data_IF_807968093451
#
_entry.id   IF_807968093451
#
_cell.length_a   1.000
_cell.length_b   1.000
_cell.length_c   1.000
_cell.angle_alpha   90.00
_cell.angle_beta   90.00
_cell.angle_gamma   90.00
#
_symmetry.space_group_name_H-M   'P 1'
#
loop_
_entity.id
_entity.type
_entity.pdbx_description
1 polymer ?
#
# COMPACT_ATOMS: atom_id res chain seq x y z
N UNK A 1 24.38 60.07 -1.51
CA UNK A 1 24.51 59.55 -0.32
C UNK A 1 23.12 59.08 -0.24
N UNK A 2 23.16 57.51 -0.49
CA UNK A 2 23.34 56.39 0.16
C UNK A 2 22.10 55.88 1.46
N UNK A 3 21.25 55.06 1.46
CA UNK A 3 21.74 53.60 1.05
C UNK A 3 20.40 53.25 0.45
N UNK A 4 20.16 52.30 -0.80
CA UNK A 4 19.43 51.16 -1.20
C UNK A 4 19.31 50.33 0.00
N UNK A 5 18.33 50.10 0.32
CA UNK A 5 17.56 49.12 1.32
C UNK A 5 16.75 47.79 0.36
N UNK A 6 17.96 47.01 -0.86
CA UNK A 6 17.00 46.13 -1.14
C UNK A 6 16.28 45.38 -0.40
N UNK A 7 14.45 45.29 0.10
CA UNK A 7 14.30 44.56 0.20
C UNK A 7 14.23 43.31 -0.42
N UNK A 8 14.89 42.30 0.42
CA UNK A 8 15.15 41.24 0.02
C UNK A 8 14.12 39.88 -0.30
N UNK A 9 13.77 39.27 -1.29
CA UNK A 9 12.40 38.69 -1.34
C UNK A 9 12.18 37.82 -0.33
N UNK A 10 10.98 38.16 0.02
CA UNK A 10 10.23 36.95 1.37
C UNK A 10 10.80 35.55 0.35
N UNK A 11 11.42 34.78 1.20
CA UNK A 11 11.48 33.42 0.13
C UNK A 11 10.23 32.69 0.78
N UNK A 12 9.37 32.89 -1.09
CA UNK A 12 8.35 32.01 -1.01
C UNK A 12 8.59 30.38 -0.80
N UNK A 13 8.04 30.14 0.38
CA UNK A 13 8.07 28.79 0.68
C UNK A 13 7.37 27.73 -0.45
N UNK A 14 8.31 27.17 -0.94
CA UNK A 14 7.96 26.56 -2.64
C UNK A 14 7.01 25.58 -1.77
N UNK A 15 5.79 25.32 -2.71
CA UNK A 15 4.80 24.30 -2.19
C UNK A 15 5.20 22.94 -2.22
N UNK A 16 5.49 21.99 -1.46
CA UNK A 16 6.46 20.78 -1.66
C UNK A 16 5.94 20.05 -3.13
N UNK A 17 6.50 19.63 -3.37
CA UNK A 17 6.78 18.76 -4.70
C UNK A 17 6.15 17.54 -4.40
N UNK A 18 5.53 17.00 -5.42
CA UNK A 18 4.67 15.62 -5.36
C UNK A 18 5.64 14.35 -4.87
N UNK A 19 7.09 14.55 -5.45
CA UNK A 19 8.35 13.59 -4.94
C UNK A 19 8.64 13.95 -3.39
N UNK A 20 8.61 15.02 -2.87
CA UNK A 20 8.72 15.21 -1.66
C UNK A 20 7.76 14.94 -0.37
N UNK A 21 6.47 15.04 -1.06
CA UNK A 21 5.24 14.53 -0.35
C UNK A 21 5.39 12.90 -0.36
N UNK A 22 5.40 11.87 -1.42
CA UNK A 22 5.66 10.40 -1.36
C UNK A 22 6.89 10.73 -0.70
N UNK A 23 8.03 11.50 -0.63
CA UNK A 23 9.23 10.77 0.27
C UNK A 23 8.97 10.61 1.85
N UNK A 24 8.29 11.72 2.28
CA UNK A 24 7.66 11.93 3.71
C UNK A 24 6.45 11.07 4.13
N UNK A 25 5.91 10.59 3.19
CA UNK A 25 5.28 9.35 3.36
C UNK A 25 5.67 8.25 3.56
N UNK A 26 6.77 7.69 2.68
CA UNK A 26 7.63 6.43 2.21
C UNK A 26 8.37 6.83 3.57
N UNK A 27 8.89 7.54 4.35
CA UNK A 27 9.61 7.95 5.54
C UNK A 27 8.83 7.14 6.89
N UNK A 28 7.57 6.87 6.55
CA UNK A 28 6.18 6.57 7.99
C UNK A 28 6.30 4.83 7.91
N UNK A 29 7.29 4.44 6.37
CA UNK A 29 6.85 2.77 6.62
C UNK A 29 8.35 2.63 7.75
N UNK A 30 9.39 3.67 7.45
CA UNK A 30 11.06 2.89 7.99
C UNK A 30 10.56 2.90 9.73
N UNK A 31 9.89 2.62 10.26
CA UNK A 31 10.06 2.24 11.67
C UNK A 31 9.24 0.75 11.20
N UNK A 32 8.15 0.39 10.67
CA UNK A 32 7.54 -1.01 10.33
C UNK A 32 8.25 -1.31 9.17
N UNK A 33 9.62 -1.39 8.76
CA UNK A 33 10.22 -2.44 7.64
C UNK A 33 10.17 -3.49 7.87
N UNK A 34 10.00 -4.33 9.34
CA UNK A 34 9.83 -5.84 9.33
C UNK A 34 8.46 -6.12 8.41
N UNK A 35 7.45 -5.34 9.50
CA UNK A 35 6.02 -5.75 8.57
C UNK A 35 5.92 -5.52 7.44
N UNK A 36 6.41 -4.75 6.98
CA UNK A 36 6.33 -3.94 5.22
C UNK A 36 7.17 -5.11 4.26
N UNK A 37 8.05 -5.97 4.99
CA UNK A 37 8.97 -6.98 4.11
C UNK A 37 8.55 -8.33 3.85
N UNK A 38 7.78 -8.88 5.38
CA UNK A 38 6.72 -9.86 5.55
C UNK A 38 5.46 -9.72 4.67
N UNK A 39 4.65 -9.17 5.02
CA UNK A 39 3.63 -8.44 4.11
C UNK A 39 3.77 -8.18 2.70
N UNK A 40 4.99 -7.62 2.31
CA UNK A 40 5.43 -7.29 0.57
C UNK A 40 5.58 -8.77 -0.13
N UNK A 41 6.77 -9.00 0.64
CA UNK A 41 7.02 -10.74 0.33
C UNK A 41 5.92 -11.60 0.06
N UNK A 42 5.35 -11.66 0.96
CA UNK A 42 3.31 -12.27 1.06
C UNK A 42 3.08 -12.56 -0.25
N UNK A 43 2.70 -10.76 -0.38
CA UNK A 43 1.83 -10.16 -1.43
C UNK A 43 2.49 -10.67 -2.79
N UNK A 44 3.11 -10.69 -3.26
CA UNK A 44 3.92 -10.85 -4.27
C UNK A 44 3.95 -11.77 -4.53
N UNK A 45 4.06 -13.31 -3.58
CA UNK A 45 4.25 -14.64 -3.57
C UNK A 45 3.00 -15.58 -4.51
N UNK A 46 2.07 -14.47 -3.61
CA UNK A 46 0.95 -14.27 -3.61
C UNK A 46 -0.12 -14.34 -4.98
N UNK A 47 0.41 -12.98 -5.61
CA UNK A 47 0.09 -12.23 -7.20
C UNK A 47 1.29 -13.37 -7.70
N UNK A 48 2.16 -14.05 -8.05
CA UNK A 48 2.42 -14.72 -8.91
C UNK A 48 1.63 -16.32 -9.02
N UNK A 49 1.17 -16.79 -7.99
CA UNK A 49 0.50 -17.71 -7.72
C UNK A 49 -1.15 -17.39 -8.58
N UNK A 50 -1.26 -16.63 -8.18
CA UNK A 50 -2.69 -15.74 -8.54
C UNK A 50 -2.85 -16.08 -9.56
N UNK A 51 -1.35 -15.50 -10.64
CA UNK A 51 -1.49 -15.20 -12.23
C UNK A 51 -0.56 -16.52 -12.74
N UNK A 52 -0.52 -17.54 -12.27
CA UNK A 52 0.10 -18.78 -12.59
C UNK A 52 -1.13 -20.05 -12.47
N UNK A 53 -2.09 -19.74 -11.66
CA UNK A 53 -2.93 -20.69 -11.08
C UNK A 53 -4.22 -20.55 -12.80
N UNK A 54 -4.79 -19.53 -13.77
CA UNK A 54 -5.36 -20.14 -14.77
C UNK A 54 -4.46 -20.54 -15.55
N UNK A 55 -3.25 -20.18 -15.83
CA UNK A 55 -2.27 -21.23 -16.24
C UNK A 55 -2.42 -23.14 -16.41
N UNK A 56 -2.22 -22.75 -15.12
CA UNK A 56 -2.37 -24.09 -14.50
C UNK A 56 -3.51 -24.96 -14.52
N UNK A 57 -4.53 -24.43 -14.52
CA UNK A 57 -6.01 -24.93 -15.08
C UNK A 57 -6.22 -25.26 -15.91
N UNK A 58 -5.79 -24.66 -17.17
CA UNK A 58 -5.35 -24.30 -18.35
C UNK A 58 -5.22 -25.99 -18.83
N UNK A 59 -3.66 -25.68 -18.63
CA UNK A 59 -2.88 -27.11 -18.91
C UNK A 59 -3.64 -28.48 -18.58
N UNK A 60 -3.90 -28.04 -17.18
CA UNK A 60 -4.83 -29.25 -16.57
C UNK A 60 -6.34 -29.99 -17.44
N UNK A 61 -6.52 -29.03 -17.84
CA UNK A 61 -8.08 -29.11 -18.30
C UNK A 61 -7.88 -29.72 -20.44
N UNK A 62 -6.99 -28.87 -21.20
CA UNK A 62 -6.54 -29.19 -22.18
C UNK A 62 -5.65 -30.06 -22.41
N UNK A 63 -5.00 -30.76 -21.38
CA UNK A 63 -3.72 -31.82 -22.21
C UNK A 63 -4.19 -32.65 -21.45
N UNK A 64 -4.16 -32.52 -19.74
CA UNK A 64 -4.26 -34.14 -18.97
C UNK A 64 -5.59 -35.00 -18.57
N UNK A 65 -6.52 -33.61 -18.63
CA UNK A 65 -8.12 -34.91 -18.50
C UNK A 65 -7.75 -35.83 -19.93
N UNK A 66 -7.93 -35.04 -21.45
CA UNK A 66 -8.04 -35.99 -22.42
C UNK A 66 -7.31 -36.81 -22.59
N UNK A 67 -5.73 -36.94 -21.80
CA UNK A 67 -4.97 -38.01 -21.35
C UNK A 67 -5.59 -39.33 -20.81
N UNK A 68 -6.78 -39.24 -20.29
CA UNK A 68 -6.63 -39.95 -19.43
C UNK A 68 -6.46 -41.18 -17.95
N UNK A 69 -5.29 -40.60 -18.04
CA UNK A 69 -4.15 -41.01 -16.90
C UNK A 69 -4.19 -40.84 -16.05
N UNK A 70 -5.13 -41.18 -14.50
CA UNK A 70 -6.14 -40.70 -13.61
C UNK A 70 -5.29 -40.55 -12.58
N UNK A 71 -4.26 -41.25 -12.39
CA UNK A 71 -2.96 -41.35 -11.40
C UNK A 71 -2.12 -39.93 -11.66
N UNK A 72 -1.62 -39.27 -13.33
CA UNK A 72 -1.47 -37.94 -13.41
C UNK A 72 -2.73 -36.94 -13.17
N UNK A 73 -3.83 -37.29 -12.93
CA UNK A 73 -4.88 -36.21 -13.24
C UNK A 73 -5.17 -36.03 -11.33
N UNK A 74 -5.25 -37.20 -10.77
CA UNK A 74 -5.58 -37.12 -9.47
C UNK A 74 -4.18 -36.48 -8.64
N UNK A 75 -2.81 -36.97 -8.92
CA UNK A 75 -1.65 -35.86 -8.49
C UNK A 75 -1.73 -34.51 -8.71
N UNK A 76 -2.15 -34.03 -9.59
CA UNK A 76 -2.07 -32.69 -10.42
C UNK A 76 -2.89 -31.80 -9.53
N UNK A 77 -4.64 -32.52 -9.65
CA UNK A 77 -5.84 -32.05 -8.69
C UNK A 77 -5.13 -31.95 -7.43
N UNK A 78 -4.54 -32.56 -6.57
CA UNK A 78 -3.90 -32.41 -5.17
C UNK A 78 -2.56 -31.45 -5.47
N UNK A 79 -1.95 -31.08 -6.39
CA UNK A 79 -0.72 -30.53 -6.41
C UNK A 79 -1.48 -28.49 -6.58
N UNK A 80 -2.83 -28.81 -7.51
CA UNK A 80 -3.32 -27.46 -7.43
C UNK A 80 -4.28 -26.93 -6.08
N UNK A 81 -4.60 -28.12 -5.33
CA UNK A 81 -4.94 -27.75 -3.94
C UNK A 81 -4.27 -27.60 -3.28
N UNK A 82 -2.96 -27.74 -2.89
CA UNK A 82 -2.03 -27.63 -2.10
C UNK A 82 -1.73 -25.79 -2.49
N UNK A 83 -1.17 -26.07 -3.78
CA UNK A 83 -0.94 -24.71 -4.21
C UNK A 83 -2.29 -23.43 -3.82
N UNK A 84 -3.53 -23.53 -3.55
CA UNK A 84 -4.71 -23.23 -3.53
C UNK A 84 -4.61 -22.73 -1.71
N UNK A 85 -3.70 -23.62 -1.25
CA UNK A 85 -4.32 -23.91 0.12
C UNK A 85 -2.75 -22.76 0.51
N UNK A 86 -1.55 -22.96 -0.01
CA UNK A 86 -0.59 -22.30 0.38
C UNK A 86 -1.00 -20.91 -0.07
N UNK A 87 -1.49 -20.28 -1.20
CA UNK A 87 -1.84 -19.39 -0.95
C UNK A 87 -3.04 -18.20 -0.12
N UNK A 88 -3.93 -19.38 0.21
CA UNK A 88 -4.89 -18.67 1.37
C UNK A 88 -4.08 -18.29 2.27
N UNK A 89 -3.27 -19.24 2.58
CA UNK A 89 -2.18 -18.78 3.80
C UNK A 89 -1.21 -17.65 3.49
N UNK A 90 -0.74 -17.33 2.45
CA UNK A 90 0.07 -16.04 2.07
C UNK A 90 -1.12 -14.85 2.17
N UNK A 91 -1.61 -15.29 1.87
CA UNK A 91 -2.92 -14.17 1.62
C UNK A 91 -3.58 -13.35 3.13
N UNK A 92 -3.76 -14.94 3.94
CA UNK A 92 -3.67 -14.45 5.44
C UNK A 92 -2.92 -13.41 6.42
N UNK A 93 -2.08 -13.80 5.58
CA UNK A 93 -0.90 -13.19 5.92
C UNK A 93 -0.52 -11.81 5.77
N UNK A 94 -0.93 -11.53 4.23
CA UNK A 94 -1.02 -10.49 3.38
C UNK A 94 -2.06 -9.28 4.23
N UNK A 95 -3.57 -10.10 4.48
CA UNK A 95 -4.53 -9.17 5.23
C UNK A 95 -4.73 -8.39 6.13
N UNK A 96 -3.61 -9.55 7.38
CA UNK A 96 -3.74 -9.07 8.66
C UNK A 96 -2.45 -8.30 8.97
N UNK A 97 -1.06 -8.63 8.24
CA UNK A 97 -0.39 -7.88 8.93
C UNK A 97 0.18 -6.64 7.62
N UNK A 98 -0.51 -6.88 6.54
CA UNK A 98 -1.14 -5.24 5.63
C UNK A 98 -1.60 -4.19 6.38
N UNK A 99 -3.12 -4.59 6.94
CA UNK A 99 -3.66 -4.22 7.58
C UNK A 99 -3.01 -3.54 9.31
N UNK A 100 -2.58 -4.47 9.56
CA UNK A 100 -1.86 -3.75 10.51
C UNK A 100 -0.67 -2.78 10.34
N UNK A 101 -0.43 -2.76 9.30
CA UNK A 101 1.06 -1.90 8.76
C UNK A 101 0.34 -0.48 8.67
N UNK A 102 -1.01 -0.08 7.73
CA UNK A 102 -1.89 0.47 7.88
C UNK A 102 -1.84 1.51 8.83
N UNK A 103 -2.86 0.58 9.67
CA UNK A 103 -3.50 1.23 10.69
C UNK A 103 -1.95 2.19 12.02
N UNK A 104 -0.84 1.11 11.97
CA UNK A 104 0.68 1.96 12.49
C UNK A 104 1.09 3.15 11.83
N UNK A 105 1.14 2.64 10.45
CA UNK A 105 1.36 4.44 9.56
C UNK A 105 0.38 5.42 10.33
N UNK A 106 -1.33 5.33 9.78
CA UNK A 106 -2.62 6.00 10.56
C UNK A 106 -2.18 6.69 11.32
N UNK A 107 -2.14 5.68 12.76
CA UNK A 107 -1.65 6.02 13.66
C UNK A 107 -0.82 7.20 14.22
N UNK A 108 -0.19 6.99 13.66
CA UNK A 108 1.44 7.99 14.14
C UNK A 108 1.19 9.38 12.97
N UNK A 109 0.66 9.42 11.71
CA UNK A 109 0.22 10.24 11.07
C UNK A 109 -0.88 10.87 12.01
N UNK A 110 -1.68 10.40 12.73
CA UNK A 110 -2.87 11.18 12.86
C UNK A 110 -2.21 11.80 14.44
N UNK A 111 -1.04 10.82 15.08
CA UNK A 111 -1.12 11.76 16.12
C UNK A 111 -0.02 12.94 16.08
N UNK A 112 0.83 12.71 15.01
CA UNK A 112 1.42 14.23 14.42
C UNK A 112 0.93 15.54 14.49
N UNK A 113 -0.30 15.04 13.40
CA UNK A 113 -1.03 16.01 13.46
C UNK A 113 -1.52 16.53 13.98
N UNK A 114 -2.57 15.63 15.33
CA UNK A 114 -2.79 16.17 16.37
C UNK A 114 -2.06 16.81 16.74
N UNK A 115 -0.81 16.72 17.41
CA UNK A 115 0.18 17.70 18.12
C UNK A 115 0.48 19.25 17.86
N UNK A 116 0.89 18.74 15.87
CA UNK A 116 0.54 20.28 15.37
C UNK A 116 -0.69 20.84 15.54
N UNK A 117 -2.00 20.41 15.57
CA UNK A 117 -3.24 21.01 15.61
C UNK A 117 -3.40 21.98 17.30
N UNK A 118 -2.65 21.19 18.70
CA UNK A 118 -2.94 21.62 19.49
C UNK A 118 -2.27 23.19 20.04
N UNK A 119 -1.03 23.25 18.80
CA UNK A 119 -0.22 24.27 18.72
C UNK A 119 -0.13 25.46 17.98
N UNK A 120 -1.74 25.22 17.68
CA UNK A 120 -2.12 26.14 16.41
C UNK A 120 -2.68 27.53 17.34
N UNK A 121 -2.65 28.85 17.26
CA UNK A 121 -3.47 30.12 17.67
C UNK A 121 -4.73 30.04 17.86
N UNK A 122 -5.31 30.39 18.35
CA UNK A 122 -6.57 31.10 18.04
C UNK A 122 -7.21 31.54 16.92
N UNK A 123 -6.91 32.51 16.95
CA UNK A 123 -6.83 33.29 15.59
C UNK A 123 -7.07 32.51 13.83
N UNK A 124 -6.13 31.31 14.50
CA UNK A 124 -6.23 30.29 13.28
C UNK A 124 -7.22 29.36 13.30
N UNK A 125 -7.97 29.34 14.15
CA UNK A 125 -8.86 28.51 14.30
C UNK A 125 -9.93 29.26 13.89
N UNK A 126 -10.23 30.49 14.21
CA UNK A 126 -11.43 31.37 13.61
C UNK A 126 -11.30 31.70 12.55
N UNK A 127 -10.51 31.45 11.74
CA UNK A 127 -10.10 31.76 10.38
C UNK A 127 -10.42 30.19 9.05
N UNK A 128 -10.42 29.04 10.02
CA UNK A 128 -10.74 27.82 9.29
C UNK A 128 -11.91 26.69 10.23
N UNK A 129 -12.63 25.94 9.00
CA UNK A 129 -13.86 25.07 9.99
C UNK A 129 -13.18 24.08 10.26
N UNK A 130 -13.24 24.22 12.03
CA UNK A 130 -13.24 23.19 12.90
C UNK A 130 -12.91 22.20 12.22
N UNK A 131 -14.28 21.37 11.87
CA UNK A 131 -14.52 20.16 11.47
C UNK A 131 -14.23 19.81 10.18
N UNK A 132 -13.83 20.37 9.19
CA UNK A 132 -13.13 20.22 8.32
C UNK A 132 -11.03 19.73 8.84
N UNK A 133 -10.71 20.42 9.86
CA UNK A 133 -9.73 20.03 10.33
C UNK A 133 -9.39 18.82 10.97
N UNK A 134 -10.70 18.19 11.60
CA UNK A 134 -10.84 16.70 12.28
C UNK A 134 -10.64 15.99 10.98
N UNK A 135 -11.89 16.03 10.08
CA UNK A 135 -12.26 15.73 9.11
C UNK A 135 -10.55 15.15 8.19
N UNK A 136 -9.68 16.02 8.11
CA UNK A 136 -8.43 16.00 7.49
C UNK A 136 -7.37 14.32 8.07
N UNK A 137 -7.60 15.06 9.72
CA UNK A 137 -7.02 14.05 10.28
C UNK A 137 -7.42 12.49 11.21
N UNK A 138 -8.81 12.63 10.40
CA UNK A 138 -9.88 11.43 10.48
C UNK A 138 -9.74 10.24 9.43
N UNK A 139 -10.35 11.61 8.65
CA UNK A 139 -10.84 10.64 6.96
C UNK A 139 -9.29 10.39 6.02
N UNK A 140 -9.07 11.43 5.75
CA UNK A 140 -8.03 11.60 4.77
C UNK A 140 -7.07 10.94 5.13
N UNK A 141 -6.15 11.10 7.03
CA UNK A 141 -5.21 9.68 6.71
C UNK A 141 -5.85 8.39 6.81
N UNK A 142 -7.07 7.99 7.52
CA UNK A 142 -7.71 7.31 7.46
C UNK A 142 -7.51 6.40 5.60
N UNK A 143 -7.82 7.29 4.33
CA UNK A 143 -7.35 7.09 2.83
C UNK A 143 -6.67 6.76 2.94
N UNK A 144 -5.32 7.63 3.35
CA UNK A 144 -3.77 7.74 3.56
C UNK A 144 -3.10 6.39 3.94
N UNK A 145 -4.07 5.77 4.94
CA UNK A 145 -3.46 4.51 5.36
C UNK A 145 -3.94 3.07 5.04
N UNK A 146 -4.75 3.25 4.06
CA UNK A 146 -5.67 2.97 3.04
C UNK A 146 -4.59 1.89 1.81
N UNK A 147 -4.63 3.41 1.65
CA UNK A 147 -3.34 3.25 0.58
C UNK A 147 -1.98 2.74 0.75
N UNK A 148 -1.63 3.22 1.78
CA UNK A 148 -0.26 2.32 2.51
C UNK A 148 0.28 1.03 2.73
N UNK A 149 -1.25 -0.09 2.90
CA UNK A 149 -1.08 -0.80 2.92
C UNK A 149 -1.17 -1.74 1.61
N UNK A 150 -2.27 -1.31 0.65
CA UNK A 150 -2.95 -2.13 -0.21
C UNK A 150 -2.08 -1.56 -1.68
N UNK A 151 -1.31 -0.28 -1.23
CA UNK A 151 -1.30 0.55 -2.75
C UNK A 151 0.00 -0.10 -2.79
N UNK A 152 1.19 -0.62 -2.16
CA UNK A 152 1.99 -1.74 -2.94
C UNK A 152 1.62 -2.54 -3.73
N UNK A 153 0.93 -3.56 -2.92
CA UNK A 153 0.34 -4.87 -3.30
C UNK A 153 -0.42 -4.64 -4.68
N UNK A 154 -1.44 -3.40 -4.73
CA UNK A 154 -2.03 -3.34 -5.97
C UNK A 154 -1.38 -2.71 -7.11
N UNK A 155 -0.42 -2.14 -7.27
CA UNK A 155 0.83 -2.16 -8.14
C UNK A 155 1.59 -3.28 -8.45
N UNK A 156 1.94 -3.79 -7.77
CA UNK A 156 2.07 -4.81 -8.30
C UNK A 156 1.82 -5.88 -9.03
N UNK A 157 0.22 -6.44 -8.64
CA UNK A 157 -0.50 -7.27 -9.60
C UNK A 157 -0.82 -6.26 -10.63
N UNK A 158 -0.90 -5.45 -10.55
CA UNK A 158 -1.44 -3.89 -11.89
C UNK A 158 -0.01 -4.20 -12.86
N UNK A 159 1.10 -3.92 -12.36
CA UNK A 159 2.31 -4.36 -13.43
C UNK A 159 2.76 -5.89 -13.53
N UNK A 160 2.38 -6.73 -13.16
CA UNK A 160 2.38 -8.44 -12.90
C UNK A 160 1.04 -8.68 -14.27
N UNK A 161 -0.28 -8.56 -14.22
CA UNK A 161 -1.54 -8.50 -14.88
C UNK A 161 -1.43 -7.89 -16.04
N UNK A 162 -0.53 -6.63 -16.05
CA UNK A 162 0.04 -6.03 -17.31
C UNK A 162 0.94 -6.51 -18.40
N UNK A 163 1.81 -6.90 -17.57
CA UNK A 163 3.00 -8.06 -18.21
C UNK A 163 2.70 -9.53 -18.89
N UNK A 164 1.40 -10.16 -18.11
CA UNK A 164 0.84 -11.55 -18.28
C UNK A 164 -0.32 -11.47 -19.35
N UNK A 165 -1.12 -9.98 -19.68
CA UNK A 165 -1.21 -9.91 -20.79
C UNK A 165 -1.32 -9.80 -22.20
N UNK A 166 0.05 -9.88 -22.16
CA UNK A 166 0.73 -9.72 -23.79
C UNK A 166 1.82 -10.67 -23.49
#
# INVERSE_FOLDING_TARGET
>A
MSANAAAAPLNATRSPSNRDLIRKFAEYYRPHRGLFALDFTCAVLSGVLELAFPMAVGLFVDQLLPGQNWTLIVTAAVALLVTYLLNTGLMVVVNYWGHMLGINIETEMRRRSFDHLQKLSFRYYDNHKTGHLVARVTKDLEEVGEVAHHGPEDLFIAVMTFIGAF
#
